data_IF_848763986397
#
_entry.id   IF_848763986397
#
_cell.length_a   1.000
_cell.length_b   1.000
_cell.length_c   1.000
_cell.angle_alpha   90.00
_cell.angle_beta   90.00
_cell.angle_gamma   90.00
#
_symmetry.space_group_name_H-M   'P 1'
#
loop_
_entity.id
_entity.type
_entity.pdbx_description
1 polymer ?
#
# COMPACT_ATOMS: atom_id res chain seq x y z
N UNK A 1 32.96 -12.92 12.17
CA UNK A 1 32.25 -11.70 11.29
C UNK A 1 31.33 -11.18 12.05
N UNK A 2 30.27 -11.95 12.36
CA UNK A 2 29.07 -11.31 13.45
C UNK A 2 28.38 -11.55 14.55
N UNK A 3 29.76 -11.76 15.38
CA UNK A 3 30.19 -11.95 16.30
C UNK A 3 29.48 -10.11 17.71
N UNK A 4 29.68 -9.19 16.86
CA UNK A 4 29.69 -8.01 17.07
C UNK A 4 27.55 -7.51 16.61
N UNK A 5 27.14 -8.05 16.22
CA UNK A 5 25.78 -7.35 15.57
C UNK A 5 24.93 -7.67 16.83
N UNK A 6 24.31 -6.68 17.44
CA UNK A 6 23.77 -6.60 18.37
C UNK A 6 22.25 -6.14 17.52
N UNK A 7 21.30 -7.42 17.70
CA UNK A 7 19.79 -7.56 17.47
C UNK A 7 19.08 -6.03 17.21
N UNK A 8 18.81 -5.59 16.59
CA UNK A 8 17.76 -3.98 16.68
C UNK A 8 16.22 -4.81 16.81
N UNK A 9 15.70 -3.67 17.98
CA UNK A 9 14.32 -4.03 18.29
C UNK A 9 13.66 -4.14 17.50
N UNK A 10 12.51 -5.47 18.12
CA UNK A 10 11.32 -5.36 17.04
C UNK A 10 10.65 -4.37 16.58
N UNK A 11 9.90 -4.16 15.66
CA UNK A 11 9.16 -2.75 15.53
C UNK A 11 8.20 -2.87 16.49
N UNK A 12 7.33 -2.13 17.28
CA UNK A 12 6.81 -2.00 18.44
C UNK A 12 5.31 -1.93 17.66
N UNK A 13 5.09 -1.74 16.12
CA UNK A 13 3.75 -2.51 15.42
C UNK A 13 3.62 -3.74 15.31
N UNK A 14 4.82 -4.53 14.85
CA UNK A 14 4.42 -5.62 14.77
C UNK A 14 5.11 -6.60 16.07
N UNK A 15 5.14 -6.22 17.22
CA UNK A 15 5.38 -6.64 18.21
C UNK A 15 3.40 -6.52 18.54
N UNK A 16 2.84 -5.69 18.45
CA UNK A 16 1.51 -5.66 18.88
C UNK A 16 0.57 -6.72 18.01
N UNK A 17 1.00 -7.07 16.57
CA UNK A 17 0.99 -8.23 15.71
C UNK A 17 0.73 -9.08 16.34
N UNK A 18 2.14 -9.35 16.77
CA UNK A 18 1.94 -10.60 17.26
C UNK A 18 1.47 -10.87 19.10
N UNK A 19 1.63 -10.17 19.60
CA UNK A 19 0.98 -10.47 20.82
C UNK A 19 -0.72 -10.21 20.54
N UNK A 20 -1.06 -9.51 19.86
CA UNK A 20 -2.88 -9.74 19.19
C UNK A 20 -2.91 -11.24 18.89
N UNK A 21 -2.28 -11.61 18.25
CA UNK A 21 -2.41 -13.26 17.56
C UNK A 21 -2.22 -13.91 18.60
N UNK A 22 -1.63 -13.96 19.81
CA UNK A 22 -1.36 -14.67 20.54
C UNK A 22 -2.18 -14.65 21.41
N UNK A 23 -2.67 -13.41 22.13
CA UNK A 23 -4.23 -13.81 23.07
C UNK A 23 -5.30 -14.56 22.59
N UNK A 24 -5.55 -15.30 23.63
CA UNK A 24 -6.47 -16.15 23.03
C UNK A 24 -7.94 -15.82 23.35
N UNK A 25 -8.15 -14.81 23.83
CA UNK A 25 -9.31 -13.98 23.82
C UNK A 25 -10.34 -13.96 22.50
N UNK A 26 -11.43 -15.18 23.21
CA UNK A 26 -12.45 -14.29 21.16
C UNK A 26 -13.23 -13.14 21.14
N UNK A 27 -12.99 -12.83 21.57
CA UNK A 27 -13.56 -11.18 21.69
C UNK A 27 -12.58 -10.16 21.69
N UNK A 28 -11.19 -10.44 21.50
CA UNK A 28 -9.99 -9.18 21.31
C UNK A 28 -10.11 -8.55 19.90
N UNK A 29 -10.01 -7.36 20.28
CA UNK A 29 -9.71 -6.26 19.37
C UNK A 29 -8.67 -6.11 18.92
N UNK A 30 -8.15 -5.89 17.16
CA UNK A 30 -7.47 -4.97 16.57
C UNK A 30 -7.66 -3.85 16.27
N UNK A 31 -6.65 -2.70 16.95
CA UNK A 31 -7.04 -1.11 16.40
C UNK A 31 -5.07 -0.88 16.23
N UNK A 32 -4.35 -1.81 16.44
CA UNK A 32 -2.83 -1.49 16.25
C UNK A 32 -2.56 -1.46 14.52
N UNK A 33 -3.17 -2.00 13.40
CA UNK A 33 -2.56 -1.86 12.22
C UNK A 33 -3.29 -0.62 11.26
N UNK A 34 -2.74 0.38 11.35
CA UNK A 34 -4.04 1.39 10.56
C UNK A 34 -4.19 1.11 9.00
N UNK A 35 -5.11 0.03 8.62
CA UNK A 35 -5.48 -0.06 7.28
C UNK A 35 -6.98 -0.09 7.45
N UNK A 36 -7.65 0.13 6.39
CA UNK A 36 -8.88 0.09 6.30
C UNK A 36 -9.59 -1.76 6.23
N UNK A 37 -10.46 -1.37 7.53
CA UNK A 37 -11.18 -3.08 7.51
C UNK A 37 -12.67 -2.76 7.25
N UNK A 38 -13.02 -3.50 6.53
CA UNK A 38 -14.77 -3.66 6.29
C UNK A 38 -15.43 -4.17 7.29
N UNK A 39 -16.51 -4.18 6.97
CA UNK A 39 -17.63 -4.41 8.53
C UNK A 39 -17.42 -6.34 9.04
N UNK A 40 -17.06 -7.27 8.01
CA UNK A 40 -16.20 -8.66 8.25
C UNK A 40 -15.12 -8.49 9.15
N UNK A 41 -13.99 -7.35 8.95
CA UNK A 41 -12.98 -7.47 9.78
C UNK A 41 -11.58 -7.46 8.71
N UNK A 42 -12.04 -7.76 7.42
CA UNK A 42 -11.22 -7.94 6.38
C UNK A 42 -10.96 -6.81 5.45
N UNK A 43 -9.72 -6.78 4.99
CA UNK A 43 -8.99 -5.50 4.24
C UNK A 43 -9.33 -5.66 2.54
N UNK A 44 -10.55 -5.09 2.47
CA UNK A 44 -10.93 -5.18 1.06
C UNK A 44 -10.38 -4.88 -0.57
N UNK A 45 -10.23 -5.99 -1.51
CA UNK A 45 -9.53 -5.20 -2.81
C UNK A 45 -10.82 -4.35 -3.52
N UNK A 46 -10.48 -2.80 -4.04
CA UNK A 46 -11.52 -2.60 -4.08
C UNK A 46 -11.99 -2.82 -5.62
N UNK A 47 -12.98 -2.53 -6.44
CA UNK A 47 -13.56 -3.83 -7.32
C UNK A 47 -12.87 -2.84 -8.73
N UNK A 48 -12.97 -1.81 -8.54
CA UNK A 48 -11.84 -0.98 -9.74
C UNK A 48 -10.31 -1.76 -9.95
N UNK A 49 -9.81 -1.61 -8.91
CA UNK A 49 -8.39 -2.33 -8.65
C UNK A 49 -8.32 -3.87 -9.22
N UNK A 50 -9.18 -4.76 -8.61
CA UNK A 50 -9.32 -6.19 -9.48
C UNK A 50 -9.41 -6.35 -10.81
N UNK A 51 -10.27 -5.26 -11.47
CA UNK A 51 -10.53 -4.83 -12.77
C UNK A 51 -9.32 -4.55 -13.75
N UNK A 52 -8.32 -3.51 -13.15
CA UNK A 52 -7.39 -2.79 -13.32
C UNK A 52 -6.34 -4.19 -13.09
N UNK A 53 -6.24 -4.62 -12.19
CA UNK A 53 -5.47 -6.48 -12.09
C UNK A 53 -5.45 -6.93 -13.57
N UNK A 54 -6.53 -7.31 -13.82
CA UNK A 54 -7.33 -8.54 -15.07
C UNK A 54 -6.61 -7.63 -16.26
N UNK A 55 -6.72 -6.19 -16.34
CA UNK A 55 -6.46 -5.80 -17.69
C UNK A 55 -4.88 -5.75 -18.18
N UNK A 56 -4.06 -5.69 -16.93
CA UNK A 56 -2.67 -5.48 -17.00
C UNK A 56 -2.14 -6.93 -17.37
N UNK A 57 -2.62 -8.27 -16.45
CA UNK A 57 -2.10 -9.26 -16.68
C UNK A 57 -2.80 -9.63 -18.30
N UNK A 58 -3.19 -9.15 -18.59
CA UNK A 58 -4.26 -9.84 -19.82
C UNK A 58 -3.18 -8.86 -21.33
N UNK A 59 -2.57 -7.62 -20.67
CA UNK A 59 -1.86 -6.87 -21.98
C UNK A 59 -0.80 -6.20 -21.71
N UNK A 60 0.25 -6.54 -20.43
CA UNK A 60 1.46 -6.64 -20.20
C UNK A 60 2.71 -7.49 -20.90
N UNK A 61 3.55 -6.82 -21.66
CA UNK A 61 4.40 -7.63 -22.51
C UNK A 61 5.38 -7.69 -22.11
N UNK A 62 6.30 -6.95 -20.94
CA UNK A 62 7.31 -6.84 -20.26
C UNK A 62 7.18 -6.39 -18.94
N UNK A 63 8.63 -6.62 -18.26
CA UNK A 63 8.52 -6.59 -16.39
C UNK A 63 10.12 -5.35 -17.09
N UNK A 64 10.58 -5.01 -17.86
CA UNK A 64 11.83 -4.64 -18.43
C UNK A 64 11.71 -2.65 -17.04
N UNK A 65 13.01 -2.67 -17.28
CA UNK A 65 12.79 -1.37 -16.08
C UNK A 65 12.43 -0.05 -17.20
N UNK A 66 11.86 0.73 -16.15
CA UNK A 66 11.45 2.12 -16.21
C UNK A 66 12.37 3.26 -15.93
N UNK A 67 12.35 4.50 -16.59
CA UNK A 67 13.06 5.52 -16.56
C UNK A 67 12.90 5.69 -14.28
N UNK A 68 13.71 6.38 -14.06
CA UNK A 68 14.13 6.89 -12.71
C UNK A 68 12.41 7.34 -11.74
N UNK A 69 11.92 8.30 -13.04
CA UNK A 69 10.79 9.41 -12.46
C UNK A 69 9.33 8.09 -12.75
N UNK A 70 9.60 6.81 -12.84
CA UNK A 70 8.44 5.90 -12.86
C UNK A 70 7.97 5.93 -14.05
N UNK A 71 6.21 5.99 -14.20
CA UNK A 71 5.17 5.85 -15.82
C UNK A 71 5.29 7.21 -16.09
N UNK A 72 5.05 7.35 -16.78
CA UNK A 72 4.75 9.21 -17.00
C UNK A 72 3.36 9.32 -16.54
N UNK A 73 2.29 8.32 -17.26
CA UNK A 73 1.05 8.36 -17.07
C UNK A 73 0.66 8.31 -16.20
N UNK A 74 1.30 7.21 -15.13
CA UNK A 74 0.33 7.76 -13.55
C UNK A 74 1.17 8.63 -13.12
N UNK A 75 2.31 9.59 -13.17
CA UNK A 75 2.67 10.71 -12.93
C UNK A 75 1.45 12.20 -13.48
N UNK A 76 1.20 12.14 -14.15
CA UNK A 76 0.29 12.75 -15.26
C UNK A 76 -0.95 12.32 -14.13
N UNK A 77 -1.94 11.08 -14.09
CA UNK A 77 -3.04 10.67 -13.67
C UNK A 77 -3.05 11.33 -11.58
N UNK A 78 -2.17 10.85 -11.03
CA UNK A 78 -1.89 11.34 -10.02
C UNK A 78 -1.48 12.72 -9.79
N UNK A 79 -1.24 13.65 -10.27
CA UNK A 79 -0.92 15.46 -10.46
C UNK A 79 -2.47 15.71 -10.94
N UNK A 80 -3.15 15.06 -11.47
CA UNK A 80 -4.58 15.41 -11.78
C UNK A 80 -5.37 15.22 -10.70
N UNK A 81 -5.88 14.10 -10.22
CA UNK A 81 -6.00 13.84 -8.81
C UNK A 81 -5.85 14.58 -7.83
N UNK A 82 -4.72 14.79 -7.55
CA UNK A 82 -4.22 15.63 -6.09
C UNK A 82 -4.31 17.15 -6.46
N UNK A 83 -4.26 17.84 -8.07
CA UNK A 83 -4.19 19.18 -7.38
C UNK A 83 -5.59 19.31 -8.04
N UNK A 84 -6.59 18.41 -9.02
CA UNK A 84 -7.42 18.30 -9.94
C UNK A 84 -6.98 18.86 -11.12
N UNK A 85 -7.29 17.98 -12.03
CA UNK A 85 -7.45 18.23 -13.29
C UNK A 85 -7.75 19.91 -14.14
N UNK A 86 -8.42 20.97 -13.81
CA UNK A 86 -8.51 22.20 -13.90
C UNK A 86 -8.23 23.44 -13.07
N UNK A 87 -7.13 22.52 -12.15
CA UNK A 87 -7.14 23.85 -10.90
C UNK A 87 -5.44 24.54 -11.94
N UNK A 88 -5.84 26.11 -11.83
CA UNK A 88 -4.86 27.26 -12.09
C UNK A 88 -3.58 26.99 -11.86
N UNK A 89 -3.07 26.27 -10.71
CA UNK A 89 -1.42 25.83 -10.47
C UNK A 89 -1.39 24.97 -11.90
N UNK A 90 -2.14 24.37 -12.36
CA UNK A 90 -1.13 23.31 -13.74
C UNK A 90 -1.41 24.40 -14.78
N UNK A 91 -2.07 25.39 -14.94
CA UNK A 91 -1.91 26.07 -16.17
C UNK A 91 -0.69 26.57 -16.73
N UNK A 92 0.54 26.95 -16.31
CA UNK A 92 1.71 27.27 -15.83
C UNK A 92 2.72 26.21 -16.30
N UNK A 93 2.92 24.96 -16.46
CA UNK A 93 3.57 23.75 -16.26
C UNK A 93 3.94 23.33 -17.93
#
# INVERSE_FOLDING_TARGET
>A
MFTALESYPPDPILRLLADFRADPNPHKVDLGVGVYKDETGHTPIMGAVKAAEARVFASEETKSYIGPAGVPEFNVAIKDLIFGARHPVLADA
#
